data_IF_607816160864
#
_entry.id   IF_607816160864
#
_cell.length_a   1.000
_cell.length_b   1.000
_cell.length_c   1.000
_cell.angle_alpha   90.00
_cell.angle_beta   90.00
_cell.angle_gamma   90.00
#
_symmetry.space_group_name_H-M   'P 1'
#
loop_
_entity.id
_entity.type
_entity.pdbx_description
1 polymer ?
#
# COMPACT_ATOMS: atom_id res chain seq x y z
N UNK A 1 22.23 -7.43 -18.71
CA UNK A 1 20.79 -7.16 -18.62
C UNK A 1 20.00 -5.74 -17.90
N UNK A 2 19.44 -4.99 -18.61
CA UNK A 2 18.58 -3.96 -18.22
C UNK A 2 17.49 -4.15 -17.64
N UNK A 3 16.86 -3.13 -17.11
CA UNK A 3 15.28 -3.35 -15.98
C UNK A 3 14.65 -3.67 -17.71
N UNK A 4 14.62 -2.82 -18.76
CA UNK A 4 13.90 -2.96 -19.93
C UNK A 4 13.99 -4.37 -20.56
N UNK A 5 15.25 -4.69 -20.66
CA UNK A 5 15.19 -6.17 -21.32
C UNK A 5 14.41 -7.07 -20.37
N UNK A 6 14.24 -7.08 -19.36
CA UNK A 6 13.96 -7.62 -18.34
C UNK A 6 12.02 -7.83 -18.10
N UNK A 7 11.92 -6.79 -18.73
CA UNK A 7 10.22 -6.65 -18.86
C UNK A 7 9.83 -6.94 -19.71
N UNK A 8 10.37 -6.69 -20.70
CA UNK A 8 10.17 -7.50 -22.54
C UNK A 8 10.33 -9.30 -22.04
N UNK A 9 11.43 -9.83 -21.62
CA UNK A 9 11.58 -11.11 -21.31
C UNK A 9 10.04 -11.88 -20.57
N UNK A 10 9.92 -11.07 -19.46
CA UNK A 10 8.56 -11.31 -18.94
C UNK A 10 7.13 -10.95 -19.29
N UNK A 11 7.53 -10.33 -20.66
CA UNK A 11 6.37 -9.43 -21.01
C UNK A 11 4.82 -9.07 -20.04
N UNK A 12 6.24 -8.13 -19.33
CA UNK A 12 5.02 -6.89 -18.62
C UNK A 12 4.02 -5.68 -19.18
N UNK A 13 4.54 -5.79 -20.23
CA UNK A 13 3.15 -4.98 -21.23
C UNK A 13 2.30 -5.29 -21.48
N UNK A 14 1.96 -6.69 -21.36
CA UNK A 14 1.02 -7.65 -21.68
C UNK A 14 0.04 -7.55 -20.08
N UNK A 15 0.77 -7.47 -19.36
CA UNK A 15 -0.06 -7.86 -17.79
C UNK A 15 -0.31 -6.57 -17.63
N UNK A 16 -0.05 -5.44 -17.67
CA UNK A 16 -0.08 -4.20 -17.31
C UNK A 16 -1.31 -3.43 -17.12
N UNK A 17 -2.12 -4.06 -18.44
CA UNK A 17 -3.37 -3.74 -18.95
C UNK A 17 -4.77 -4.70 -18.43
N UNK A 18 -4.04 -5.95 -17.68
CA UNK A 18 -4.75 -6.64 -17.21
C UNK A 18 -5.45 -6.24 -15.98
N UNK A 19 -6.89 -6.59 -15.75
CA UNK A 19 -7.32 -6.43 -14.50
C UNK A 19 -6.72 -6.95 -12.84
N UNK A 20 -6.34 -7.57 -12.85
CA UNK A 20 -5.62 -8.81 -12.20
C UNK A 20 -4.07 -7.56 -11.78
N UNK A 21 -3.31 -7.37 -12.29
CA UNK A 21 -2.19 -6.37 -12.18
C UNK A 21 -2.93 -5.35 -11.85
N UNK A 22 -3.79 -4.40 -12.12
CA UNK A 22 -4.32 -3.20 -11.92
C UNK A 22 -5.01 -3.44 -10.06
N UNK A 23 -5.50 -4.72 -10.08
CA UNK A 23 -6.05 -4.80 -8.53
C UNK A 23 -4.98 -5.20 -7.60
N UNK A 24 -3.80 -5.49 -8.22
CA UNK A 24 -2.46 -6.01 -7.57
C UNK A 24 -2.08 -4.92 -7.13
N UNK A 25 -1.97 -3.96 -8.01
CA UNK A 25 -1.36 -2.37 -7.71
C UNK A 25 -2.32 -1.74 -6.68
N UNK A 26 -3.25 -1.70 -6.90
CA UNK A 26 -4.34 -0.87 -5.57
C UNK A 26 -3.98 -1.94 -4.35
N UNK A 27 -4.31 -2.67 -4.57
CA UNK A 27 -3.98 -3.58 -3.44
C UNK A 27 -2.49 -3.03 -2.38
N UNK A 28 -1.39 -3.51 -3.65
CA UNK A 28 -0.28 -3.30 -2.84
C UNK A 28 0.13 -1.50 -2.25
N UNK A 29 -0.71 -0.80 -2.92
CA UNK A 29 -0.51 0.61 -2.67
C UNK A 29 -1.46 0.83 -1.17
N UNK A 30 -2.55 0.07 -1.02
CA UNK A 30 -3.40 0.05 0.24
C UNK A 30 -2.51 -0.36 1.40
N UNK A 31 -1.65 -1.71 1.20
CA UNK A 31 -1.25 -2.82 2.40
C UNK A 31 0.25 -1.67 2.78
N UNK A 32 0.51 -0.90 1.91
CA UNK A 32 1.92 0.06 1.99
C UNK A 32 1.57 1.32 2.73
N UNK A 33 0.86 1.91 2.60
CA UNK A 33 -0.09 2.62 3.59
C UNK A 33 -0.77 2.20 5.05
N UNK A 34 -0.93 1.12 4.64
CA UNK A 34 -1.28 0.42 6.08
C UNK A 34 -0.14 0.28 6.74
N UNK A 35 0.75 -0.28 6.32
CA UNK A 35 2.38 -0.41 6.86
C UNK A 35 2.76 0.63 7.49
N UNK A 36 2.63 1.76 7.22
CA UNK A 36 3.57 3.33 7.64
C UNK A 36 2.14 3.88 8.71
N UNK A 37 1.01 2.97 9.03
CA UNK A 37 0.72 4.03 10.34
C UNK A 37 1.47 3.37 11.61
N UNK A 38 1.62 2.24 12.11
CA UNK A 38 2.88 1.80 12.91
C UNK A 38 3.52 3.10 13.11
N UNK A 39 4.23 3.98 11.99
CA UNK A 39 5.46 4.37 11.79
C UNK A 39 5.22 5.68 12.29
N UNK A 40 3.77 6.27 11.61
CA UNK A 40 3.54 7.61 11.76
C UNK A 40 3.01 7.59 13.26
N UNK A 41 2.32 6.85 13.83
CA UNK A 41 1.93 6.52 15.31
C UNK A 41 2.99 6.92 16.12
N UNK A 42 4.25 6.37 15.88
CA UNK A 42 5.56 6.27 16.40
C UNK A 42 6.50 7.48 16.71
N UNK A 43 5.99 8.37 15.68
CA UNK A 43 5.90 9.84 14.97
C UNK A 43 5.18 10.73 15.91
N UNK A 44 4.19 10.32 16.86
CA UNK A 44 3.20 11.24 17.30
C UNK A 44 2.14 11.66 16.95
N UNK A 45 2.13 11.36 15.95
CA UNK A 45 0.74 11.65 14.85
C UNK A 45 -0.86 11.15 15.21
N UNK A 46 -1.87 11.93 15.30
CA UNK A 46 -2.82 10.97 15.76
C UNK A 46 -3.72 9.79 14.78
N UNK A 47 -4.44 9.35 15.33
CA UNK A 47 -5.43 8.27 14.36
C UNK A 47 -6.20 8.49 13.34
N UNK A 48 -6.57 9.97 13.14
CA UNK A 48 -7.07 11.04 12.50
C UNK A 48 -6.31 12.02 11.53
N UNK A 49 -4.80 12.39 12.54
CA UNK A 49 -4.17 13.20 11.36
C UNK A 49 -3.47 11.95 10.22
N UNK A 50 -3.31 10.75 10.39
CA UNK A 50 -2.83 9.59 9.96
C UNK A 50 -3.82 8.97 8.57
N UNK A 51 -5.05 8.89 9.43
CA UNK A 51 -5.92 8.87 8.26
C UNK A 51 -6.25 9.77 6.92
N UNK A 52 -6.20 10.99 7.49
CA UNK A 52 -5.91 12.53 6.70
C UNK A 52 -5.29 12.39 5.91
N UNK A 53 -3.33 12.18 6.47
CA UNK A 53 -2.14 11.94 5.30
C UNK A 53 -2.15 11.14 4.87
N UNK A 54 -2.80 9.84 4.80
CA UNK A 54 -2.78 8.14 4.09
C UNK A 54 -3.93 8.31 3.31
N UNK A 55 -4.98 9.58 3.34
CA UNK A 55 -6.04 9.06 2.39
C UNK A 55 -6.87 7.98 2.67
N UNK A 56 -7.08 7.72 3.81
CA UNK A 56 -7.44 5.93 4.65
C UNK A 56 -8.98 6.58 5.66
N UNK A 57 -9.72 5.39 5.64
CA UNK A 57 -10.88 5.83 6.66
C UNK A 57 -10.40 5.73 7.86
N UNK A 58 -10.78 5.91 9.02
CA UNK A 58 -10.44 6.31 10.03
C UNK A 58 -10.67 4.54 10.44
N UNK A 59 -11.38 4.41 10.57
CA UNK A 59 -11.52 2.64 10.40
C UNK A 59 -10.98 1.79 10.20
N UNK A 60 -10.24 1.94 8.89
CA UNK A 60 -8.80 1.06 8.49
C UNK A 60 -7.61 1.18 9.32
N UNK A 61 -7.56 2.80 9.45
CA UNK A 61 -6.33 3.11 10.49
C UNK A 61 -6.22 2.09 11.94
N UNK A 62 -7.98 2.38 12.59
CA UNK A 62 -7.98 1.32 13.61
C UNK A 62 -7.76 0.25 13.91
N UNK A 63 -8.39 -0.87 12.62
CA UNK A 63 -8.02 -1.76 12.67
C UNK A 63 -6.02 -2.18 12.03
N UNK A 64 -5.64 -1.16 11.71
CA UNK A 64 -4.26 -1.63 11.36
C UNK A 64 -3.52 -1.36 12.83
N UNK A 65 -3.89 -0.58 13.86
CA UNK A 65 -2.99 -0.59 15.09
C UNK A 65 -3.53 -1.61 15.68
N UNK A 66 -4.74 -2.25 15.84
CA UNK A 66 -5.08 -3.67 16.81
C UNK A 66 -4.63 -4.73 16.01
N UNK A 67 -4.53 -4.79 15.21
CA UNK A 67 -3.61 -6.12 14.14
C UNK A 67 -1.88 -5.91 15.11
N UNK A 68 -1.78 -4.53 15.31
CA UNK A 68 -0.23 -4.76 15.96
C UNK A 68 -0.30 -4.92 17.38
N UNK A 69 -1.64 -5.28 18.33
CA UNK A 69 -1.41 -5.16 19.84
C UNK A 69 -1.89 -6.66 19.74
N UNK A 70 -2.19 -7.21 18.76
CA UNK A 70 -2.07 -8.77 18.93
C UNK A 70 -1.32 -9.75 18.61
#
# INVERSE_FOLDING_TARGET
MSREEVEAMLGLDAIRNTRVYQEAKEEGKLEGKIEAVPRLLKLGLSLEQIAEALELEIDVVRQAVEKLSS
#
